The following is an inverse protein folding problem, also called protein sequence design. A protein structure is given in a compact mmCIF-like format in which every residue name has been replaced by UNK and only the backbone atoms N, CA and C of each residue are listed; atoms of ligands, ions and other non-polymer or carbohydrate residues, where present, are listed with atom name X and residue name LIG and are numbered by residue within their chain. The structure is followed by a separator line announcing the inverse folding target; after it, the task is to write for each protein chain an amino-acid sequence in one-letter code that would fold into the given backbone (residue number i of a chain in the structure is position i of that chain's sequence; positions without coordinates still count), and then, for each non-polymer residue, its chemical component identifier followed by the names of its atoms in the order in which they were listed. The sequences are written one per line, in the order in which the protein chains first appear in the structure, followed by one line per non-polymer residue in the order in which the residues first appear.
data_IF_812378864400
#
_entry.id   IF_812378864400
#
_cell.length_a   1.000
_cell.length_b   1.000
_cell.length_c   1.000
_cell.angle_alpha   90.00
_cell.angle_beta   90.00
_cell.angle_gamma   90.00
#
_symmetry.space_group_name_H-M   'P 1'
#
loop_
_entity.id
_entity.type
_entity.pdbx_description
1 polymer ?
#
# COMPACT_ATOMS: atom_id res chain seq x y z
N UNK A 1 38.25 -23.53 -12.42
CA UNK A 1 36.74 -23.59 -13.06
C UNK A 1 35.55 -24.35 -12.22
N UNK A 2 35.29 -25.39 -12.22
CA UNK A 2 33.82 -25.81 -11.27
C UNK A 2 34.20 -24.62 -9.90
N UNK A 3 34.91 -24.63 -9.19
CA UNK A 3 34.62 -23.53 -7.88
C UNK A 3 33.97 -21.97 -8.11
N UNK A 4 34.96 -21.77 -8.88
CA UNK A 4 34.00 -20.27 -10.03
C UNK A 4 32.82 -20.33 -10.46
N UNK A 5 32.28 -21.80 -11.29
CA UNK A 5 31.01 -21.48 -11.86
C UNK A 5 30.24 -21.70 -10.24
N UNK A 6 30.68 -22.39 -9.34
CA UNK A 6 29.98 -22.52 -8.19
C UNK A 6 29.02 -21.47 -7.51
N UNK A 7 30.67 -20.62 -7.36
CA UNK A 7 30.58 -19.47 -6.19
C UNK A 7 29.64 -18.80 -7.19
N UNK A 8 29.86 -18.53 -8.31
CA UNK A 8 29.46 -17.38 -9.43
C UNK A 8 27.33 -18.06 -9.25
N UNK A 9 27.23 -18.98 -9.29
CA UNK A 9 25.92 -19.35 -9.75
C UNK A 9 24.78 -19.17 -8.22
N UNK A 10 25.65 -19.51 -7.10
CA UNK A 10 25.64 -19.17 -5.38
C UNK A 10 25.12 -17.53 -5.41
N UNK A 11 26.76 -16.40 -6.02
CA UNK A 11 26.50 -15.24 -5.69
C UNK A 11 25.05 -15.19 -6.94
N UNK A 12 24.63 -15.13 -7.95
CA UNK A 12 23.10 -15.36 -8.51
C UNK A 12 22.14 -15.38 -7.97
N UNK A 13 21.78 -16.52 -7.44
CA UNK A 13 20.93 -17.30 -6.52
C UNK A 13 20.49 -16.07 -5.23
N UNK A 14 21.59 -15.53 -4.51
CA UNK A 14 21.22 -14.22 -3.48
C UNK A 14 20.99 -12.97 -3.78
N UNK A 15 21.78 -12.92 -5.11
CA UNK A 15 21.57 -11.22 -5.89
C UNK A 15 19.60 -11.37 -6.05
N UNK A 16 19.48 -12.69 -6.55
CA UNK A 16 18.04 -12.51 -7.35
C UNK A 16 17.04 -12.74 -6.04
N UNK A 17 17.57 -13.77 -4.80
CA UNK A 17 16.28 -13.42 -3.94
C UNK A 17 16.90 -12.23 -3.27
N UNK A 18 17.73 -11.68 -2.56
CA UNK A 18 17.79 -10.78 -2.11
C UNK A 18 16.89 -9.42 -2.56
N UNK A 19 17.24 -8.96 -4.47
CA UNK A 19 16.81 -8.45 -4.97
C UNK A 19 15.26 -8.44 -4.64
N UNK A 20 14.65 -9.72 -4.96
CA UNK A 20 13.17 -10.47 -5.15
C UNK A 20 12.34 -9.74 -3.45
N UNK A 21 13.10 -9.89 -2.64
CA UNK A 21 12.27 -9.43 -1.25
C UNK A 21 12.07 -7.89 -1.26
N UNK A 22 13.72 -7.14 -1.31
CA UNK A 22 13.44 -5.82 -1.41
C UNK A 22 12.50 -5.34 -2.85
N UNK A 23 12.30 -5.62 -3.63
CA UNK A 23 11.49 -4.89 -4.48
C UNK A 23 10.08 -5.27 -4.51
N UNK A 24 9.40 -6.72 -4.09
CA UNK A 24 8.62 -7.58 -4.24
C UNK A 24 8.16 -7.13 -2.15
N UNK A 25 8.88 -6.61 -1.29
CA UNK A 25 7.95 -6.05 -0.66
C UNK A 25 8.15 -4.46 -0.63
N UNK A 26 8.22 -3.99 -1.16
CA UNK A 26 8.36 -2.74 -1.77
C UNK A 26 6.43 -2.58 -2.44
N UNK A 27 6.63 -3.26 -3.34
CA UNK A 27 5.20 -3.54 -4.00
C UNK A 27 3.99 -3.92 -3.40
N UNK A 28 4.14 -4.70 -2.62
CA UNK A 28 3.25 -5.20 -2.00
C UNK A 28 2.75 -4.56 -0.94
N UNK A 29 3.81 -3.54 -0.29
CA UNK A 29 3.86 -2.91 0.73
C UNK A 29 2.41 -1.42 -0.13
N UNK A 30 2.95 -0.82 -1.58
CA UNK A 30 2.44 0.22 -2.22
C UNK A 30 1.14 -0.27 -2.30
N UNK A 31 0.70 -1.77 -2.68
CA UNK A 31 -0.71 -2.39 -2.74
C UNK A 31 -1.03 -2.33 -1.86
N UNK A 32 -1.19 -2.88 -0.42
CA UNK A 32 -1.24 -2.93 0.93
C UNK A 32 -1.92 -1.21 1.46
N UNK A 33 -1.08 -0.34 0.93
CA UNK A 33 -1.49 1.05 1.60
C UNK A 33 -2.40 1.41 0.71
N UNK A 34 -2.34 0.90 -0.33
CA UNK A 34 -3.32 1.60 -1.80
C UNK A 34 -5.26 0.99 -0.99
N UNK A 35 -4.90 -0.12 -1.00
CA UNK A 35 -6.34 -1.40 -0.68
C UNK A 35 -6.63 -0.62 0.63
N UNK A 36 -5.76 -0.30 1.79
CA UNK A 36 -6.33 -0.01 2.73
C UNK A 36 -6.54 1.76 2.72
N UNK A 37 -5.98 2.29 1.94
CA UNK A 37 -6.18 4.49 1.71
C UNK A 37 -7.60 4.27 0.46
N UNK A 38 -7.85 3.07 0.17
CA UNK A 38 -9.36 3.07 -1.05
C UNK A 38 -10.12 2.63 0.64
N UNK A 39 -10.27 1.71 1.54
CA UNK A 39 -10.87 1.34 2.43
C UNK A 39 -11.24 2.42 3.27
N UNK A 40 -10.50 3.23 3.98
CA UNK A 40 -10.44 4.27 4.99
C UNK A 40 -11.39 5.31 3.97
N UNK A 41 -10.55 5.90 2.90
CA UNK A 41 -11.16 6.90 2.19
C UNK A 41 -12.24 6.76 2.17
N UNK A 42 -12.99 5.56 1.51
CA UNK A 42 -14.60 5.91 1.41
C UNK A 42 -15.10 5.28 2.79
N UNK A 43 -14.64 4.97 3.84
CA UNK A 43 -15.19 5.19 5.31
C UNK A 43 -15.48 5.96 5.53
N UNK A 44 -14.04 7.16 5.86
CA UNK A 44 -13.66 8.09 6.61
C UNK A 44 -14.69 9.59 5.88
N UNK A 45 -14.40 9.23 4.25
CA UNK A 45 -15.02 10.41 3.33
C UNK A 45 -16.43 10.16 3.51
N UNK A 46 -17.52 9.13 3.54
CA UNK A 46 -18.67 8.68 3.48
C UNK A 46 -18.87 9.39 4.92
N UNK A 47 -18.48 9.36 5.72
CA UNK A 47 -18.94 9.91 7.13
C UNK A 47 -18.43 11.38 7.01
N UNK A 48 -17.64 11.97 6.94
CA UNK A 48 -17.49 13.49 6.41
C UNK A 48 -18.68 13.94 5.38
N UNK A 49 -19.12 13.66 4.57
CA UNK A 49 -20.18 13.84 4.27
C UNK A 49 -21.33 13.78 4.59
N UNK A 50 -21.79 12.49 5.14
CA UNK A 50 -22.92 12.74 6.54
C UNK A 50 -23.24 13.58 7.05
N UNK A 51 -21.59 14.16 8.00
CA UNK A 51 -21.71 15.19 9.25
C UNK A 51 -21.62 15.97 8.44
N UNK A 52 -21.20 16.76 6.97
CA UNK A 52 -21.18 17.64 6.56
C UNK A 52 -23.08 18.09 6.00
N UNK A 53 -23.37 16.91 5.64
CA UNK A 53 -25.00 17.04 5.40
C UNK A 53 -25.68 17.69 6.71
N UNK A 54 -25.58 16.96 7.86
CA UNK A 54 -26.08 17.01 8.85
C UNK A 54 -25.97 18.44 9.67
N UNK A 55 -24.17 18.94 9.44
CA UNK A 55 -24.25 20.28 9.99
C UNK A 55 -25.05 21.20 8.72
N UNK A 56 -24.97 21.37 7.46
CA UNK A 56 -25.64 21.78 6.47
C UNK A 56 -27.19 21.72 6.74
N UNK A 57 -28.05 21.15 7.29
CA UNK A 57 -29.24 20.35 7.44
C UNK A 57 -29.17 21.34 8.75
N UNK A 58 -29.05 21.64 10.12
CA UNK A 58 -28.94 21.99 11.19
C UNK A 58 -28.72 23.74 10.84
N UNK A 59 -27.78 24.28 9.88
CA UNK A 59 -27.53 25.74 9.54
C UNK A 59 -28.58 25.81 9.35
N UNK A 60 -29.11 25.42 8.01
CA UNK A 60 -30.15 25.71 6.85
C UNK A 60 -31.42 26.22 7.44
N UNK A 61 -32.00 24.87 7.88
CA UNK A 61 -32.96 24.19 8.42
C UNK A 61 -33.60 25.29 9.75
N UNK A 62 -32.12 25.52 10.82
CA UNK A 62 -32.81 26.93 12.07
C UNK A 62 -33.06 28.26 11.60
N UNK A 63 -32.56 28.25 10.74
CA UNK A 63 -32.94 29.68 9.76
C UNK A 63 -34.28 29.54 9.60
#
# INVERSE_FOLDING_TARGET
MLIALGLGALAALVGGISSGIVIGGEALGKEMAGAMGGLYGLLSGGAAVILGLLILTFIVGAA
#
